data_IF_210860102247
#
_entry.id   IF_210860102247
#
_cell.length_a   1.000
_cell.length_b   1.000
_cell.length_c   1.000
_cell.angle_alpha   90.00
_cell.angle_beta   90.00
_cell.angle_gamma   90.00
#
_symmetry.space_group_name_H-M   'P 1'
#
loop_
_entity.id
_entity.type
_entity.pdbx_description
1 polymer ?
#
# COMPACT_ATOMS: atom_id res chain seq x y z
N UNK A 1 -29.10 -49.31 -35.18
CA UNK A 1 -27.99 -49.00 -33.94
C UNK A 1 -27.97 -47.55 -34.00
N UNK A 2 -28.45 -46.96 -33.24
CA UNK A 2 -28.53 -45.36 -32.84
C UNK A 2 -27.22 -45.35 -31.71
N UNK A 3 -26.23 -45.13 -32.15
CA UNK A 3 -24.90 -43.94 -31.43
C UNK A 3 -25.52 -42.65 -30.12
N UNK A 4 -25.55 -43.10 -29.03
CA UNK A 4 -25.88 -42.18 -28.26
C UNK A 4 -24.27 -41.43 -27.89
N UNK A 5 -24.22 -40.31 -28.51
CA UNK A 5 -22.70 -39.39 -28.33
C UNK A 5 -23.02 -39.09 -26.64
N UNK A 6 -22.80 -39.05 -25.71
CA UNK A 6 -21.94 -38.15 -24.45
C UNK A 6 -21.39 -37.55 -24.57
N UNK A 7 -21.64 -36.59 -24.64
CA UNK A 7 -21.09 -34.95 -24.74
C UNK A 7 -20.43 -34.65 -23.13
N UNK A 8 -19.39 -35.36 -22.63
CA UNK A 8 -19.00 -34.87 -21.30
C UNK A 8 -18.70 -33.58 -21.08
N UNK A 9 -19.21 -32.28 -21.24
CA UNK A 9 -18.99 -31.31 -20.69
C UNK A 9 -18.27 -30.70 -19.57
N UNK A 10 -17.30 -31.29 -19.38
CA UNK A 10 -16.14 -30.63 -18.12
C UNK A 10 -15.78 -29.26 -18.62
N UNK A 11 -17.17 -28.33 -17.56
CA UNK A 11 -16.65 -27.13 -16.94
C UNK A 11 -15.74 -27.00 -15.86
N UNK A 12 -14.66 -27.08 -16.71
CA UNK A 12 -13.14 -26.95 -15.82
C UNK A 12 -13.67 -25.10 -15.51
N UNK A 13 -14.28 -24.62 -14.37
CA UNK A 13 -14.44 -23.23 -13.86
C UNK A 13 -12.82 -22.76 -13.63
N UNK A 14 -12.13 -22.66 -14.16
CA UNK A 14 -10.74 -22.05 -13.46
C UNK A 14 -11.13 -20.46 -13.10
N UNK A 15 -11.63 -20.34 -11.26
CA UNK A 15 -11.64 -19.15 -11.01
C UNK A 15 -10.52 -18.43 -10.73
N UNK A 16 -9.70 -17.45 -11.96
CA UNK A 16 -8.58 -16.66 -11.83
C UNK A 16 -9.34 -15.04 -11.40
N UNK A 17 -9.29 -14.92 -10.12
CA UNK A 17 -9.59 -13.67 -9.71
C UNK A 17 -9.61 -13.87 -8.33
N UNK A 18 -9.58 -14.32 -7.08
CA UNK A 18 -9.44 -13.44 -5.77
C UNK A 18 -8.19 -13.42 -5.40
N UNK A 19 -7.76 -12.07 -5.22
CA UNK A 19 -6.46 -11.74 -5.05
C UNK A 19 -6.53 -11.80 -3.55
N UNK A 20 -5.84 -12.72 -2.91
CA UNK A 20 -5.10 -13.28 -1.64
C UNK A 20 -5.91 -11.95 -0.82
N UNK A 21 -6.77 -12.37 0.19
CA UNK A 21 -7.50 -12.01 1.25
C UNK A 21 -6.94 -10.42 1.69
N UNK A 22 -5.84 -10.74 2.31
CA UNK A 22 -5.21 -9.54 2.43
C UNK A 22 -4.96 -8.50 1.47
N UNK A 23 -4.31 -8.87 0.42
CA UNK A 23 -4.47 -7.87 -1.28
C UNK A 23 -5.41 -6.92 -1.11
N UNK A 24 -6.63 -7.51 -0.94
CA UNK A 24 -7.95 -7.30 -1.32
C UNK A 24 -8.56 -6.48 -0.34
N UNK A 25 -8.35 -6.51 1.32
CA UNK A 25 -8.28 -5.89 2.46
C UNK A 25 -7.28 -4.44 1.87
N UNK A 26 -6.66 -4.85 1.74
CA UNK A 26 -5.52 -3.65 1.68
C UNK A 26 -5.96 -2.64 0.72
N UNK A 27 -6.69 -2.96 -0.18
CA UNK A 27 -7.43 -2.44 -1.58
C UNK A 27 -8.42 -1.56 -1.09
N UNK A 28 -9.15 -1.92 -0.64
CA UNK A 28 -10.46 -1.51 0.22
C UNK A 28 -9.79 -0.34 0.63
N UNK A 29 -8.75 -0.21 2.12
CA UNK A 29 -7.63 0.22 2.46
C UNK A 29 -7.44 1.63 1.95
N UNK A 30 -6.56 0.95 0.90
CA UNK A 30 -6.21 2.13 0.27
C UNK A 30 -7.21 3.26 -0.56
N UNK A 31 -8.52 2.54 -0.93
CA UNK A 31 -9.37 3.41 -1.43
C UNK A 31 -10.32 4.15 -0.34
N UNK A 32 -10.21 3.78 0.40
CA UNK A 32 -10.55 4.39 2.26
C UNK A 32 -10.72 5.98 2.34
N UNK A 33 -11.35 6.76 1.99
CA UNK A 33 -11.63 8.23 2.03
C UNK A 33 -12.01 8.65 3.31
N UNK A 34 -12.78 7.54 4.53
CA UNK A 34 -13.05 7.89 6.24
C UNK A 34 -12.03 7.79 7.06
N UNK A 35 -10.56 7.60 6.40
CA UNK A 35 -9.24 7.01 7.07
C UNK A 35 -9.02 8.34 7.51
N UNK A 36 -8.90 9.52 6.59
CA UNK A 36 -8.32 10.85 6.99
C UNK A 36 -9.25 12.01 8.17
N UNK A 37 -8.55 13.19 8.58
CA UNK A 37 -9.65 13.83 9.69
C UNK A 37 -9.00 15.38 8.92
N UNK A 38 -9.84 16.03 8.68
CA UNK A 38 -11.42 15.35 8.47
C UNK A 38 -11.63 14.40 7.04
N UNK A 39 -12.43 13.72 7.38
CA UNK A 39 -12.75 12.46 6.11
C UNK A 39 -13.09 13.26 4.76
N UNK A 40 -12.64 12.35 3.95
CA UNK A 40 -12.40 13.09 2.62
C UNK A 40 -11.19 12.52 1.95
N UNK A 41 -10.11 12.06 2.28
CA UNK A 41 -8.54 11.93 1.25
C UNK A 41 -8.17 10.52 2.09
N UNK A 42 -7.83 9.85 1.06
CA UNK A 42 -7.57 8.24 1.35
C UNK A 42 -6.02 8.50 0.47
N UNK A 43 -5.70 7.21 0.72
CA UNK A 43 -3.95 6.92 -0.40
C UNK A 43 -4.37 7.09 -1.66
N UNK A 44 -5.63 6.88 -2.25
CA UNK A 44 -5.82 6.99 -3.88
C UNK A 44 -5.80 8.52 -4.08
N UNK A 45 -6.46 9.15 -2.99
CA UNK A 45 -6.20 10.94 -3.78
C UNK A 45 -5.07 11.53 -3.55
N UNK A 46 -3.81 11.15 -3.54
CA UNK A 46 -2.30 11.37 -4.17
C UNK A 46 -2.12 10.66 -4.78
N UNK A 47 -2.17 8.95 -4.49
CA UNK A 47 -1.37 8.07 -5.30
C UNK A 47 -2.70 7.38 -6.29
N UNK A 48 -3.01 8.05 -7.46
CA UNK A 48 -4.07 7.95 -8.86
C UNK A 48 -4.00 6.77 -10.02
N UNK A 49 -4.73 6.05 -9.70
CA UNK A 49 -4.39 4.64 -11.01
C UNK A 49 -4.17 5.47 -12.11
N UNK A 50 -4.91 6.20 -12.30
CA UNK A 50 -5.05 7.06 -13.84
C UNK A 50 -3.42 7.74 -13.95
N UNK A 51 -3.04 8.10 -12.88
CA UNK A 51 -1.65 8.70 -12.89
C UNK A 51 -0.54 7.36 -12.83
N UNK A 52 -0.89 6.52 -13.11
CA UNK A 52 0.41 5.42 -12.48
C UNK A 52 0.73 5.31 -11.02
N UNK A 53 -0.30 5.47 -10.17
CA UNK A 53 -0.55 5.78 -8.75
C UNK A 53 0.66 6.89 -8.34
N UNK A 54 0.69 7.70 -9.25
CA UNK A 54 1.45 9.32 -8.98
C UNK A 54 0.70 10.70 -8.73
N UNK A 55 1.26 11.46 -8.07
CA UNK A 55 0.97 12.59 -8.01
C UNK A 55 1.21 13.42 -9.06
N UNK A 56 0.43 14.15 -10.11
CA UNK A 56 0.49 15.14 -11.40
C UNK A 56 1.01 16.18 -10.87
N UNK A 57 0.12 16.76 -9.69
CA UNK A 57 0.69 17.82 -8.77
C UNK A 57 1.77 18.06 -8.24
N UNK A 58 2.38 19.27 -8.54
CA UNK A 58 4.11 19.52 -7.51
C UNK A 58 4.18 19.18 -6.33
N UNK A 59 3.06 19.10 -5.32
CA UNK A 59 2.92 18.55 -4.05
C UNK A 59 1.63 18.17 -4.23
N UNK A 60 0.76 17.15 -3.27
CA UNK A 60 -0.29 16.81 -2.70
C UNK A 60 -0.75 17.74 -1.66
N UNK A 61 -2.09 17.92 -2.07
CA UNK A 61 -2.98 18.35 -0.33
C UNK A 61 -3.29 17.22 0.60
N UNK A 62 -3.45 18.04 2.03
CA UNK A 62 -3.46 17.49 3.21
C UNK A 62 -5.07 17.79 3.08
N UNK A 63 -5.41 16.36 3.86
CA UNK A 63 -7.12 16.20 4.21
C UNK A 63 -7.39 17.92 4.73
N UNK A 64 -6.46 18.60 5.81
CA UNK A 64 -7.53 19.59 6.14
C UNK A 64 -7.01 20.93 4.98
N UNK A 65 -8.11 21.54 4.53
CA UNK A 65 -7.92 22.72 3.46
C UNK A 65 -6.81 23.37 4.19
N UNK A 66 -5.99 23.66 3.17
CA UNK A 66 -4.93 24.53 2.85
C UNK A 66 -3.24 23.99 3.24
N UNK A 67 -3.71 22.87 3.75
CA UNK A 67 -2.31 22.04 3.97
C UNK A 67 -1.74 21.58 3.29
N UNK A 68 -0.52 21.60 2.52
CA UNK A 68 0.04 20.73 1.55
C UNK A 68 1.38 19.99 2.23
N UNK A 69 1.62 18.99 1.20
CA UNK A 69 2.90 17.68 1.85
C UNK A 69 4.07 18.20 1.33
N UNK A 70 5.04 17.73 2.06
CA UNK A 70 6.13 18.27 2.06
C UNK A 70 7.39 18.08 0.77
N UNK A 71 6.57 17.13 -0.21
CA UNK A 71 7.31 16.51 -1.55
C UNK A 71 6.47 16.07 -2.33
N UNK A 72 6.56 16.00 -3.98
CA UNK A 72 5.83 14.99 -4.78
C UNK A 72 5.57 13.65 -4.47
N UNK A 73 4.29 13.27 -4.70
CA UNK A 73 3.85 11.49 -3.94
C UNK A 73 4.50 10.67 -5.28
N UNK A 74 5.43 10.03 -5.50
CA UNK A 74 5.64 9.50 -6.54
C UNK A 74 4.90 8.20 -6.58
N UNK A 75 4.47 7.03 -7.53
CA UNK A 75 4.21 6.37 -8.51
C UNK A 75 4.36 5.09 -7.48
N UNK A 76 3.24 4.28 -6.60
CA UNK A 76 3.63 3.53 -6.12
C UNK A 76 3.53 2.14 -7.05
N UNK A 77 3.70 2.23 -8.41
CA UNK A 77 4.19 0.87 -9.14
C UNK A 77 5.60 0.87 -8.93
N UNK A 78 5.83 -0.81 -8.92
CA UNK A 78 7.22 -1.31 -8.67
C UNK A 78 7.74 -0.92 -7.27
N UNK A 79 7.01 -0.12 -6.58
CA UNK A 79 7.45 0.11 -4.86
C UNK A 79 7.52 -0.84 -4.25
N UNK A 80 6.72 -2.15 -4.37
CA UNK A 80 7.32 -3.45 -3.63
C UNK A 80 8.60 -4.15 -3.97
N UNK A 81 9.17 -3.70 -5.30
CA UNK A 81 10.40 -4.52 -5.38
C UNK A 81 11.52 -3.43 -4.33
N UNK A 82 11.18 -2.54 -4.18
CA UNK A 82 12.10 -1.45 -3.57
C UNK A 82 12.96 -2.54 -2.16
N UNK A 83 14.17 -3.06 -1.88
CA UNK A 83 14.40 -3.43 -0.87
C UNK A 83 14.49 -2.50 0.71
N UNK A 84 14.50 -3.57 1.62
CA UNK A 84 14.42 -2.80 3.19
C UNK A 84 15.78 -2.29 3.05
N UNK A 85 15.75 -1.19 3.79
CA UNK A 85 16.55 -0.28 4.18
C UNK A 85 18.32 -1.22 4.85
N UNK A 86 19.44 -1.02 4.04
CA UNK A 86 20.27 -2.28 4.61
C UNK A 86 21.64 -1.05 4.30
N UNK A 87 22.86 -1.55 4.62
CA UNK A 87 23.80 -1.10 4.51
C UNK A 87 24.87 -2.27 3.72
N UNK A 88 24.94 -2.01 2.43
CA UNK A 88 25.67 -2.72 0.97
C UNK A 88 27.01 -2.48 1.29
N UNK A 89 27.95 -3.18 0.98
CA UNK A 89 29.31 -2.86 0.28
C UNK A 89 29.98 -2.52 -1.08
N UNK A 90 29.99 -1.57 -1.33
CA UNK A 90 30.54 -1.31 -2.82
C UNK A 90 32.11 -1.28 -2.68
N UNK A 91 32.27 -0.82 -4.06
CA UNK A 91 34.32 -0.09 -4.94
C UNK A 91 33.68 1.14 -5.19
N UNK A 92 34.44 1.99 -5.05
CA UNK A 92 34.62 3.38 -5.40
C UNK A 92 35.42 3.31 -6.99
N UNK A 93 35.28 4.41 -7.56
CA UNK A 93 35.83 4.23 -9.00
C UNK A 93 37.61 4.09 -8.88
N UNK A 94 38.15 4.47 -7.40
CA UNK A 94 39.39 3.50 -7.55
C UNK A 94 39.42 2.14 -6.72
N UNK A 95 38.72 1.60 -6.52
CA UNK A 95 38.68 0.38 -6.28
C UNK A 95 38.68 -0.07 -4.78
N UNK A 96 38.65 1.03 -3.89
CA UNK A 96 38.58 1.21 -2.49
C UNK A 96 37.18 0.78 -2.02
N UNK A 97 36.95 0.10 -0.82
CA UNK A 97 35.60 -0.14 -0.77
C UNK A 97 35.22 0.74 0.27
N UNK A 98 33.64 0.91 0.05
CA UNK A 98 32.95 1.72 0.41
C UNK A 98 31.56 1.19 0.93
N UNK A 99 30.68 1.57 1.90
CA UNK A 99 29.79 1.37 2.24
C UNK A 99 28.89 2.30 1.95
N UNK A 100 27.26 1.82 1.08
CA UNK A 100 26.14 2.78 1.06
C UNK A 100 25.19 2.22 1.68
N UNK A 101 24.23 2.93 2.11
CA UNK A 101 22.57 2.52 2.12
C UNK A 101 21.58 1.89 0.70
N UNK A 102 21.43 1.31 0.42
CA UNK A 102 20.22 0.55 0.16
C UNK A 102 18.83 0.56 0.38
N UNK A 103 17.98 0.47 -0.90
CA UNK A 103 16.62 0.65 -0.29
C UNK A 103 15.69 1.56 0.85
N UNK A 104 14.67 1.06 1.36
CA UNK A 104 13.93 2.40 1.92
C UNK A 104 13.03 2.75 1.38
N UNK A 105 12.22 3.68 2.11
CA UNK A 105 10.75 3.78 1.37
C UNK A 105 11.12 5.62 1.56
N UNK A 106 10.23 6.44 1.13
CA UNK A 106 10.24 7.89 0.77
C UNK A 106 11.61 8.34 0.00
N UNK A 107 11.53 9.15 -0.34
CA UNK A 107 12.56 9.93 -1.28
C UNK A 107 13.38 10.68 -0.35
N UNK A 108 13.68 10.33 0.97
CA UNK A 108 14.75 10.64 1.95
C UNK A 108 14.85 9.04 2.46
N UNK A 109 14.36 8.06 2.09
CA UNK A 109 14.83 6.86 2.61
C UNK A 109 14.93 6.46 4.01
N UNK A 110 14.15 7.58 4.73
CA UNK A 110 13.64 7.35 6.19
C UNK A 110 12.24 6.21 6.77
N UNK A 111 12.05 5.26 5.69
CA UNK A 111 11.16 4.37 6.13
C UNK A 111 12.08 2.82 6.11
N UNK A 112 12.31 1.83 6.79
CA UNK A 112 12.75 1.00 6.50
C UNK A 112 12.14 -0.12 5.78
N UNK A 113 10.84 -0.19 5.59
CA UNK A 113 10.22 -1.10 4.78
C UNK A 113 9.07 -0.46 4.53
N UNK A 114 7.86 -1.14 4.05
CA UNK A 114 6.24 -0.61 3.33
C UNK A 114 5.48 -0.64 4.86
N UNK A 115 5.71 -1.48 5.74
CA UNK A 115 5.12 -1.31 6.56
C UNK A 115 5.58 -0.04 8.09
N UNK A 116 6.67 0.29 7.65
CA UNK A 116 7.09 1.27 8.36
C UNK A 116 6.64 2.67 7.61
N UNK A 117 6.61 2.71 6.72
CA UNK A 117 6.38 3.96 5.26
C UNK A 117 4.74 3.92 5.50
N UNK A 118 3.94 3.17 5.53
CA UNK A 118 2.37 3.08 5.22
C UNK A 118 1.55 3.64 6.74
N UNK A 119 2.44 3.99 7.76
CA UNK A 119 2.35 4.34 9.22
C UNK A 119 2.25 6.58 9.06
N UNK A 120 3.14 6.76 8.52
CA UNK A 120 3.82 7.92 8.60
C UNK A 120 1.97 8.44 7.92
N UNK A 121 1.86 8.34 6.41
CA UNK A 121 0.85 9.71 5.89
C UNK A 121 -0.51 9.95 6.84
N UNK A 122 -1.19 8.77 7.32
CA UNK A 122 -2.06 8.54 8.30
C UNK A 122 -1.86 9.85 9.34
N UNK A 123 -0.34 10.23 10.10
CA UNK A 123 -0.20 10.48 11.28
C UNK A 123 -0.04 12.02 10.83
N UNK A 124 0.48 12.10 9.79
CA UNK A 124 1.03 13.26 9.47
C UNK A 124 0.25 14.87 9.08
N UNK A 125 0.28 15.53 9.77
CA UNK A 125 -0.79 16.90 9.72
C UNK A 125 -1.34 17.49 8.80
N UNK A 126 -0.03 17.01 7.57
CA UNK A 126 0.14 17.75 6.04
C UNK A 126 -0.44 16.77 5.68
N UNK A 127 -0.84 15.51 6.06
CA UNK A 127 -1.37 14.48 5.21
C UNK A 127 -3.08 13.84 5.70
N UNK A 128 -2.89 12.42 6.03
CA UNK A 128 -4.09 12.62 6.49
C UNK A 128 -4.81 12.68 7.86
N UNK A 129 -3.85 13.45 8.74
CA UNK A 129 -4.70 14.21 9.90
C UNK A 129 -5.10 13.34 10.89
N UNK A 130 -4.23 11.90 11.05
CA UNK A 130 -5.06 11.13 12.37
C UNK A 130 -4.28 11.63 13.50
N UNK A 131 -5.01 11.74 14.79
CA UNK A 131 -4.68 12.46 16.34
C UNK A 131 -4.15 11.19 16.76
N UNK A 132 -3.57 9.94 16.20
CA UNK A 132 -2.96 8.78 17.23
C UNK A 132 -3.39 7.42 16.79
N UNK A 133 -3.16 6.83 16.76
CA UNK A 133 -3.04 4.75 16.74
C UNK A 133 -4.25 4.56 17.68
N UNK A 134 -4.84 5.01 18.81
CA UNK A 134 -6.48 4.84 18.69
C UNK A 134 -7.86 5.29 18.10
N UNK A 135 -7.02 6.52 17.07
CA UNK A 135 -8.76 6.86 16.43
C UNK A 135 -8.17 6.29 15.10
N UNK A 136 -7.03 5.77 14.64
CA UNK A 136 -6.74 5.34 13.72
C UNK A 136 -7.42 3.35 13.85
N UNK A 137 -7.23 2.94 14.73
CA UNK A 137 -7.67 1.45 14.73
C UNK A 137 -9.49 1.27 15.18
N UNK A 138 -9.63 2.75 15.53
CA UNK A 138 -11.36 2.84 15.71
C UNK A 138 -11.72 3.01 14.09
N UNK A 139 -11.05 3.79 13.56
CA UNK A 139 -11.82 3.89 12.14
C UNK A 139 -11.54 2.77 11.21
N UNK A 140 -10.55 2.13 11.66
CA UNK A 140 -10.64 0.46 10.57
C UNK A 140 -12.22 -0.54 11.79
N UNK A 141 -11.79 -0.22 12.53
CA UNK A 141 -12.92 -1.69 12.98
C UNK A 141 -14.41 -0.42 12.71
N UNK A 142 -14.89 0.81 12.52
CA UNK A 142 -16.30 1.00 11.80
C UNK A 142 -15.86 0.96 10.27
N UNK A 143 -14.87 0.82 9.70
CA UNK A 143 -15.22 0.47 8.25
C UNK A 143 -15.87 -0.90 7.86
N UNK A 144 -16.23 -0.49 6.37
CA UNK A 144 -16.69 -1.42 5.86
C UNK A 144 -16.60 -2.68 5.45
N UNK A 145 -14.92 -2.83 6.01
CA UNK A 145 -14.28 -4.45 5.44
C UNK A 145 -13.72 -4.82 6.89
N UNK A 146 -13.98 -4.17 8.36
CA UNK A 146 -13.91 -4.09 9.42
C UNK A 146 -14.43 -6.02 9.62
N UNK A 147 -15.14 -6.38 9.26
CA UNK A 147 -15.31 -7.76 9.70
C UNK A 147 -14.30 -9.22 8.89
N UNK A 148 -13.43 -8.10 7.55
CA UNK A 148 -12.16 -9.15 6.99
C UNK A 148 -11.35 -8.80 7.63
N UNK A 149 -11.07 -7.97 8.86
CA UNK A 149 -9.93 -8.00 9.77
C UNK A 149 -10.12 -9.47 11.10
N UNK A 150 -11.04 -10.03 10.89
CA UNK A 150 -11.12 -10.91 12.29
C UNK A 150 -10.91 -12.36 11.23
N UNK A 151 -11.30 -12.69 10.02
CA UNK A 151 -10.79 -13.59 9.20
C UNK A 151 -9.62 -13.97 9.29
N UNK A 152 -8.97 -12.87 9.04
CA UNK A 152 -7.47 -12.79 9.05
C UNK A 152 -6.83 -14.13 9.77
N UNK A 153 -6.19 -14.79 9.86
CA UNK A 153 -5.07 -15.59 10.46
C UNK A 153 -3.77 -15.06 10.69
N UNK A 154 -3.25 -15.37 12.04
CA UNK A 154 -1.77 -15.07 12.35
C UNK A 154 -0.88 -15.17 11.07
N UNK A 155 -0.59 -16.31 10.66
CA UNK A 155 -0.26 -16.83 9.39
C UNK A 155 -0.21 -15.75 8.07
N UNK A 156 -1.97 -15.13 8.05
CA UNK A 156 -1.82 -14.21 6.84
C UNK A 156 -1.24 -12.61 7.40
N UNK A 157 -1.09 -12.33 8.85
CA UNK A 157 -0.68 -11.01 9.36
C UNK A 157 0.72 -11.33 9.19
N UNK A 158 1.25 -12.54 9.31
CA UNK A 158 2.79 -12.70 9.28
C UNK A 158 3.57 -13.24 8.39
N UNK A 159 3.33 -13.57 7.65
CA UNK A 159 3.78 -14.03 6.73
C UNK A 159 4.95 -13.03 5.87
N UNK A 160 6.26 -12.67 6.54
CA UNK A 160 7.61 -12.24 5.82
C UNK A 160 7.53 -12.45 4.50
N UNK A 161 7.27 -11.49 3.94
CA UNK A 161 7.96 -11.39 2.00
C UNK A 161 9.14 -10.69 2.47
#
# INVERSE_FOLDING_TARGET
MKSIIFTWFSLVVCSFGAGLPLAALGEKIFLDTSLSNPPGQGCVSCHNPENAFADPRRVSPGAVKGRLGRRNAPSLMYAALIPSQRLEDTYDDKGELEYIVEGGLFLDGRAHDLLDQVRHPFFDKNEMNIAGAKELAGKFRSGNYAKEFKDLTDKEINEKT
#
